data_IF_007245250369
#
_entry.id   IF_007245250369
#
_cell.length_a   1.000
_cell.length_b   1.000
_cell.length_c   1.000
_cell.angle_alpha   90.00
_cell.angle_beta   90.00
_cell.angle_gamma   90.00
#
_symmetry.space_group_name_H-M   'P 1'
#
loop_
_entity.id
_entity.type
_entity.pdbx_description
1 polymer ?
#
# COMPACT_ATOMS: atom_id res chain seq x y z
N UNK A 1 -12.22 1.72 1.42
CA UNK A 1 -10.90 1.22 1.24
C UNK A 1 -10.41 2.38 1.98
N UNK A 2 -9.24 1.53 2.40
CA UNK A 2 -8.17 2.58 3.25
C UNK A 2 -6.62 2.08 3.09
N UNK A 3 -5.75 3.57 3.09
CA UNK A 3 -4.52 3.92 2.48
C UNK A 3 -3.65 4.68 4.08
N UNK A 4 -2.63 3.75 3.88
CA UNK A 4 -1.51 3.80 4.84
C UNK A 4 -0.68 4.97 3.94
N UNK A 5 -0.20 6.10 4.95
CA UNK A 5 0.86 6.82 4.02
C UNK A 5 1.97 6.70 5.04
N UNK A 6 3.62 6.22 4.40
CA UNK A 6 4.79 6.14 5.79
C UNK A 6 5.95 6.97 5.22
N UNK A 7 6.17 7.94 5.62
CA UNK A 7 7.18 8.51 5.84
C UNK A 7 7.96 9.67 6.84
N UNK A 8 9.30 9.67 7.40
CA UNK A 8 9.81 9.91 8.14
C UNK A 8 10.00 11.55 8.22
N UNK A 9 9.86 12.32 6.93
CA UNK A 9 9.88 13.43 6.69
C UNK A 9 8.56 14.03 6.36
N UNK A 10 8.12 14.84 7.33
CA UNK A 10 6.89 15.89 7.60
C UNK A 10 6.25 16.20 6.04
N UNK A 11 7.13 17.00 5.53
CA UNK A 11 6.69 17.93 4.27
C UNK A 11 6.31 16.97 3.29
N UNK A 12 7.17 15.89 2.94
CA UNK A 12 6.65 15.15 1.94
C UNK A 12 5.74 14.15 2.72
N UNK A 13 5.63 13.70 3.62
CA UNK A 13 4.43 12.86 4.47
C UNK A 13 2.99 14.36 3.84
N UNK A 14 2.93 15.39 4.20
CA UNK A 14 1.78 16.19 3.55
C UNK A 14 1.51 16.30 2.28
N UNK A 15 2.69 16.05 1.47
CA UNK A 15 2.71 16.53 0.09
C UNK A 15 2.11 15.20 -0.38
N UNK A 16 2.52 13.61 -0.11
CA UNK A 16 1.54 12.38 -0.52
C UNK A 16 -0.07 12.59 -0.16
N UNK A 17 -0.26 13.03 1.26
CA UNK A 17 -1.36 12.75 1.97
C UNK A 17 -2.18 14.05 0.73
N UNK A 18 -1.78 15.14 0.74
CA UNK A 18 -2.90 16.25 -0.18
C UNK A 18 -2.63 15.31 -1.91
N UNK A 19 -1.93 14.65 -2.45
CA UNK A 19 -2.13 13.95 -3.64
C UNK A 19 -3.17 12.72 -3.61
N UNK A 20 -2.93 11.94 -2.56
CA UNK A 20 -4.45 11.03 -2.17
C UNK A 20 -5.55 11.64 -1.94
N UNK A 21 -5.51 12.51 -1.02
CA UNK A 21 -6.60 13.20 -0.60
C UNK A 21 -7.37 13.29 -2.27
N UNK A 22 -6.93 13.33 -3.13
CA UNK A 22 -7.55 13.68 -4.31
C UNK A 22 -8.05 12.54 -5.14
N UNK A 23 -8.16 11.67 -4.99
CA UNK A 23 -8.50 10.13 -4.69
C UNK A 23 -9.07 9.54 -3.60
N UNK A 24 -8.63 9.85 -2.27
CA UNK A 24 -9.59 9.23 -1.46
C UNK A 24 -10.34 10.88 -0.66
N UNK A 25 -11.29 11.05 -1.02
CA UNK A 25 -12.03 12.10 -0.38
C UNK A 25 -12.93 11.82 0.96
N UNK A 26 -12.53 10.71 1.59
CA UNK A 26 -13.39 10.46 2.87
C UNK A 26 -11.70 10.45 4.28
N UNK A 27 -11.61 11.57 4.61
CA UNK A 27 -10.42 11.64 5.50
C UNK A 27 -10.27 10.68 6.42
N UNK A 28 -10.74 10.14 6.76
CA UNK A 28 -11.16 8.85 7.50
C UNK A 28 -10.37 7.28 7.33
N UNK A 29 -10.61 7.49 5.89
CA UNK A 29 -9.74 6.53 5.10
C UNK A 29 -8.51 6.47 4.76
N UNK A 30 -7.52 7.82 5.31
CA UNK A 30 -6.28 7.79 4.84
C UNK A 30 -5.21 8.33 6.16
N UNK A 31 -5.01 7.20 6.65
CA UNK A 31 -3.38 7.34 7.98
C UNK A 31 -2.30 7.49 7.53
N UNK A 32 -1.75 7.96 8.41
CA UNK A 32 -0.39 8.41 8.27
C UNK A 32 0.45 8.03 9.54
N UNK A 33 1.64 7.76 9.08
CA UNK A 33 2.83 7.57 10.15
C UNK A 33 4.38 7.82 9.72
N UNK A 34 5.18 8.42 10.34
CA UNK A 34 6.32 9.18 10.38
C UNK A 34 7.32 8.30 11.05
N UNK A 35 7.18 7.01 11.26
CA UNK A 35 7.59 5.65 11.46
C UNK A 35 7.50 4.68 11.56
N UNK A 36 8.00 3.36 11.38
CA UNK A 36 7.59 1.93 11.30
C UNK A 36 6.95 1.25 12.01
N UNK A 37 7.21 1.69 13.25
CA UNK A 37 6.48 1.16 14.92
C UNK A 37 5.15 1.54 14.97
N UNK A 38 4.61 2.78 14.71
CA UNK A 38 3.81 3.16 14.12
C UNK A 38 2.61 2.28 12.88
N UNK A 39 3.80 2.58 11.89
CA UNK A 39 2.84 2.13 10.67
C UNK A 39 2.33 0.66 10.91
N UNK A 40 3.31 -0.40 11.54
CA UNK A 40 2.47 -1.71 11.87
C UNK A 40 2.06 -1.88 12.89
N UNK A 41 1.96 -0.79 14.16
CA UNK A 41 0.20 -1.06 14.09
C UNK A 41 -0.79 -0.59 13.85
N UNK A 42 -0.63 0.34 12.83
CA UNK A 42 -1.95 0.67 12.33
C UNK A 42 -2.05 -0.22 11.05
N UNK A 43 -1.32 -1.20 10.36
CA UNK A 43 -1.36 -1.82 9.54
C UNK A 43 -1.94 -3.18 10.03
N UNK A 44 -1.52 -3.57 11.66
CA UNK A 44 -2.50 -4.54 11.90
C UNK A 44 -3.92 -3.76 12.71
N UNK A 45 -4.16 -2.70 12.93
CA UNK A 45 -5.57 -2.98 13.68
C UNK A 45 -6.14 -2.00 12.74
N UNK A 46 -5.78 -1.27 11.44
CA UNK A 46 -6.72 -0.71 10.69
C UNK A 46 -6.80 -1.25 9.52
N UNK A 47 -5.88 -2.50 8.79
CA UNK A 47 -5.97 -3.21 7.87
C UNK A 47 -5.74 -2.40 6.61
N UNK A 48 -5.08 -1.20 6.35
CA UNK A 48 -5.48 -0.48 5.07
C UNK A 48 -5.04 -1.66 3.75
N UNK A 49 -5.89 -1.44 2.67
CA UNK A 49 -6.10 -2.16 1.26
C UNK A 49 -4.43 -1.89 0.99
N UNK A 50 -3.79 -0.50 0.96
CA UNK A 50 -2.79 0.16 0.29
C UNK A 50 -2.19 0.99 1.40
N UNK A 51 -0.84 0.16 1.12
CA UNK A 51 0.43 0.88 2.16
C UNK A 51 1.41 1.79 1.04
N UNK A 52 1.59 2.83 1.46
CA UNK A 52 2.33 3.91 0.50
C UNK A 52 3.58 3.71 1.42
N UNK A 53 4.76 3.68 1.23
CA UNK A 53 5.78 3.51 2.29
C UNK A 53 7.57 4.14 1.64
N UNK A 54 7.98 5.22 2.79
CA UNK A 54 9.57 5.24 1.86
C UNK A 54 9.86 4.21 2.30
N UNK A 55 11.33 4.02 1.91
CA UNK A 55 11.80 2.90 1.92
C UNK A 55 13.00 3.48 3.31
N UNK A 56 13.77 4.66 2.79
CA UNK A 56 14.96 4.74 4.10
C UNK A 56 14.05 5.75 5.01
N UNK A 57 14.10 5.00 6.64
CA UNK A 57 13.82 5.63 7.33
C UNK A 57 14.57 5.26 8.91
N UNK A 58 14.82 6.17 9.70
CA UNK A 58 15.39 5.72 11.32
C UNK A 58 14.50 4.30 11.86
N UNK A 59 15.60 2.99 12.03
CA UNK A 59 15.18 1.82 12.61
C UNK A 59 14.86 0.80 11.84
N UNK A 60 13.48 0.82 11.60
CA UNK A 60 12.87 -0.28 10.64
C UNK A 60 12.19 0.38 9.31
N UNK A 61 12.65 -0.17 8.19
CA UNK A 61 12.67 0.57 7.25
C UNK A 61 11.24 -0.10 6.35
N UNK A 62 11.09 0.62 5.11
CA UNK A 62 9.85 0.14 4.45
C UNK A 62 10.17 -1.39 3.81
N UNK A 63 11.56 -1.89 2.93
CA UNK A 63 11.62 -3.20 3.11
C UNK A 63 10.94 -4.11 4.50
N UNK A 64 11.21 -3.39 5.40
CA UNK A 64 10.72 -4.27 7.01
C UNK A 64 9.24 -4.35 6.78
N UNK A 65 8.44 -3.04 6.16
CA UNK A 65 7.09 -2.79 6.61
C UNK A 65 6.63 -3.99 5.27
N UNK A 66 7.38 -4.23 4.11
CA UNK A 66 6.77 -4.88 3.12
C UNK A 66 6.82 -6.36 3.74
N UNK A 67 7.68 -6.49 3.68
CA UNK A 67 7.70 -7.81 4.42
C UNK A 67 7.12 -8.33 5.26
N UNK A 68 6.74 -7.38 6.06
CA UNK A 68 5.80 -8.04 7.01
C UNK A 68 4.55 -7.75 6.67
N UNK A 69 3.76 -6.86 5.74
CA UNK A 69 2.90 -7.02 4.95
C UNK A 69 2.72 -8.58 3.82
N UNK A 70 3.54 -8.74 3.46
CA UNK A 70 3.47 -9.81 2.82
C UNK A 70 3.23 -11.08 3.46
N UNK A 71 3.99 -11.24 5.00
CA UNK A 71 3.81 -12.71 5.61
C UNK A 71 2.22 -12.55 6.24
N UNK A 72 1.73 -11.35 6.73
CA UNK A 72 0.80 -11.41 7.65
C UNK A 72 -0.47 -10.83 7.06
N UNK A 73 0.09 -10.20 6.02
CA UNK A 73 -1.82 -10.19 4.89
C UNK A 73 -1.26 -9.67 4.14
N UNK A 74 -0.81 -11.28 2.58
CA UNK A 74 -0.59 -11.32 1.45
C UNK A 74 -1.89 -10.59 0.32
N UNK A 75 -2.82 -10.11 0.93
CA UNK A 75 -3.94 -9.30 -0.17
C UNK A 75 -3.89 -8.40 0.15
N UNK A 76 -2.80 -7.46 0.77
CA UNK A 76 -2.85 -5.93 0.78
C UNK A 76 -1.61 -5.48 -0.25
N UNK A 77 -1.77 -4.44 -0.49
CA UNK A 77 -0.63 -3.73 -1.20
C UNK A 77 0.33 -2.55 -0.87
N UNK A 78 1.74 -3.11 -1.42
CA UNK A 78 2.57 -2.20 -1.30
C UNK A 78 2.96 -1.55 -2.29
N UNK A 79 3.00 -0.32 -2.22
CA UNK A 79 3.84 0.71 -3.03
C UNK A 79 4.84 1.46 -2.56
N UNK A 80 6.17 1.04 -3.10
CA UNK A 80 7.38 2.09 -2.32
C UNK A 80 7.88 2.97 -2.79
N UNK A 81 8.15 4.60 -2.20
CA UNK A 81 8.63 5.45 -2.75
C UNK A 81 10.16 5.30 -2.31
N UNK A 82 10.86 5.58 -3.47
CA UNK A 82 12.44 5.44 -3.07
C UNK A 82 13.20 6.31 -4.02
N UNK A 83 14.15 6.67 -3.38
CA UNK A 83 15.58 7.51 -4.12
C UNK A 83 16.35 6.46 -4.83
N UNK A 84 16.81 7.15 -5.96
CA UNK A 84 17.27 6.52 -7.08
C UNK A 84 18.73 6.08 -6.66
N UNK A 85 19.57 6.22 -5.14
CA UNK A 85 20.54 5.67 -4.88
C UNK A 85 19.81 4.11 -3.60
N UNK A 86 18.51 4.29 -3.47
CA UNK A 86 18.20 3.26 -2.64
C UNK A 86 17.26 1.56 -3.53
N UNK A 87 16.98 2.26 -4.58
CA UNK A 87 16.32 1.60 -5.55
C UNK A 87 17.28 0.67 -5.92
N UNK A 88 18.85 0.36 -6.10
CA UNK A 88 19.51 -0.74 -6.18
C UNK A 88 19.65 -1.51 -5.28
N UNK A 89 19.70 -0.89 -3.94
CA UNK A 89 19.97 -1.45 -2.67
C UNK A 89 18.75 -2.75 -2.30
N UNK A 90 17.41 -2.04 -2.62
CA UNK A 90 16.45 -2.65 -2.70
C UNK A 90 16.04 -3.36 -3.57
N UNK A 91 16.18 -3.63 -4.75
CA UNK A 91 15.74 -4.12 -6.05
C UNK A 91 15.17 -5.46 -6.05
N UNK A 92 15.97 -6.49 -5.31
CA UNK A 92 15.17 -7.82 -5.15
C UNK A 92 14.17 -8.25 -4.13
N UNK A 93 14.51 -7.04 -3.45
CA UNK A 93 13.23 -7.34 -2.16
C UNK A 93 11.79 -6.47 -2.89
N UNK A 94 12.34 -5.49 -3.88
CA UNK A 94 10.81 -5.04 -4.52
C UNK A 94 10.55 -6.18 -5.69
N UNK A 95 11.22 -6.43 -6.32
CA UNK A 95 10.85 -7.46 -7.13
C UNK A 95 9.72 -8.67 -6.91
N UNK A 96 9.97 -8.64 -5.58
CA UNK A 96 9.73 -9.88 -5.28
C UNK A 96 8.13 -9.72 -4.07
N UNK A 97 8.03 -8.48 -3.78
CA UNK A 97 7.23 -8.34 -2.51
C UNK A 97 6.46 -7.08 -2.79
N UNK A 98 6.62 -5.98 -3.46
CA UNK A 98 5.52 -4.99 -3.71
C UNK A 98 4.73 -5.09 -4.91
N UNK A 99 4.14 -4.32 -4.83
CA UNK A 99 3.16 -3.88 -6.32
C UNK A 99 3.66 -3.21 -7.07
N UNK A 100 4.12 -2.16 -6.63
CA UNK A 100 5.11 -1.13 -7.62
C UNK A 100 6.02 -0.42 -6.58
N UNK A 101 6.69 0.52 -7.10
CA UNK A 101 7.44 1.37 -6.54
C UNK A 101 7.57 2.58 -7.46
N UNK A 102 7.79 3.56 -7.12
CA UNK A 102 7.83 5.02 -7.41
C UNK A 102 9.81 6.42 -6.80
N UNK A 103 9.75 6.74 -8.04
CA UNK A 103 11.15 7.12 -7.54
C UNK A 103 10.52 8.89 -7.37
N UNK A 104 11.82 9.39 -6.47
CA UNK A 104 11.93 10.68 -6.07
C UNK A 104 12.57 11.12 -6.70
N UNK A 105 12.51 13.02 -7.00
CA UNK A 105 10.74 13.32 -6.55
C UNK A 105 9.72 12.94 -6.78
N UNK A 106 8.85 13.14 -5.69
CA UNK A 106 7.54 12.23 -6.83
C UNK A 106 6.71 12.77 -7.60
N UNK A 107 6.29 12.45 -8.84
CA UNK A 107 5.48 13.22 -9.41
C UNK A 107 3.89 12.79 -9.36
N UNK A 108 3.39 14.00 -9.02
CA UNK A 108 1.54 13.78 -8.59
C UNK A 108 1.00 12.77 -9.81
N UNK A 109 1.34 12.74 -11.18
CA UNK A 109 0.40 11.57 -11.99
C UNK A 109 0.57 10.02 -11.86
N UNK A 110 1.91 10.47 -11.86
CA UNK A 110 2.49 8.88 -11.58
C UNK A 110 2.61 8.10 -10.42
N UNK A 111 2.45 9.00 -8.87
CA UNK A 111 1.82 8.54 -7.93
C UNK A 111 0.10 8.16 -7.92
N UNK A 112 -0.58 9.16 -8.63
CA UNK A 112 -2.39 8.50 -8.41
C UNK A 112 -2.15 7.55 -9.95
N UNK A 113 -1.87 7.53 -10.77
CA UNK A 113 -1.35 6.83 -11.78
C UNK A 113 -1.19 5.36 -10.69
N UNK A 114 -0.40 4.85 -10.40
CA UNK A 114 0.06 3.64 -9.38
C UNK A 114 -1.27 3.43 -8.62
N UNK A 115 -1.23 4.40 -8.07
CA UNK A 115 -2.75 4.30 -6.90
C UNK A 115 -3.87 3.18 -7.40
N UNK A 116 -4.45 4.06 -8.13
CA UNK A 116 -5.85 3.68 -9.08
C UNK A 116 -5.21 2.22 -9.58
N UNK A 117 -3.94 2.09 -10.28
CA UNK A 117 -3.83 0.28 -10.63
C UNK A 117 -4.27 -0.23 -9.33
N UNK A 118 -3.20 -0.09 -8.02
CA UNK A 118 -3.68 -0.61 -7.17
C UNK A 118 -5.68 -0.87 -6.55
N UNK A 119 -5.99 0.06 -6.58
CA UNK A 119 -7.18 0.02 -5.98
C UNK A 119 -8.23 -1.05 -7.63
N UNK A 120 -8.19 -0.93 -8.61
CA UNK A 120 -8.64 -1.80 -9.69
C UNK A 120 -7.79 -2.48 -9.00
N UNK A 121 -6.70 -3.24 -9.05
CA UNK A 121 -6.70 -4.69 -8.34
C UNK A 121 -7.39 -5.25 -7.32
N UNK A 122 -7.64 -4.19 -5.95
CA UNK A 122 -8.09 -5.07 -5.25
C UNK A 122 -9.29 -4.94 -5.47
N UNK A 123 -10.31 -4.28 -6.02
CA UNK A 123 -11.42 -4.43 -6.69
C UNK A 123 -11.69 -5.57 -6.96
N UNK A 124 -11.07 -5.78 -7.86
CA UNK A 124 -11.18 -6.80 -8.69
C UNK A 124 -10.65 -8.46 -8.05
N UNK A 125 -9.75 -8.18 -6.95
CA UNK A 125 -9.53 -9.76 -6.20
C UNK A 125 -10.98 -9.66 -5.46
N UNK A 126 -11.71 -8.73 -4.81
CA UNK A 126 -12.72 -8.86 -4.29
C UNK A 126 -14.05 -9.28 -4.94
N UNK A 127 -14.24 -8.78 -5.95
CA UNK A 127 -15.39 -9.14 -6.97
C UNK A 127 -14.97 -10.77 -7.22
N UNK A 128 -14.17 -10.69 -7.72
CA UNK A 128 -13.92 -12.06 -7.63
C UNK A 128 -14.02 -13.08 -6.91
N UNK A 129 -13.63 -13.04 -5.45
CA UNK A 129 -13.74 -13.86 -4.28
C UNK A 129 -15.54 -13.78 -4.20
N UNK A 130 -16.11 -12.15 -4.04
CA UNK A 130 -17.24 -12.86 -3.87
C UNK A 130 -18.50 -13.34 -5.21
N UNK A 131 -17.80 -13.37 -6.38
CA UNK A 131 -18.20 -14.35 -7.53
C UNK A 131 -17.65 -16.01 -7.35
N UNK A 132 -17.23 -16.40 -6.42
CA UNK A 132 -16.80 -17.68 -6.16
C UNK A 132 -17.93 -18.14 -5.20
N UNK A 133 -18.09 -17.38 -4.10
CA UNK A 133 -19.18 -17.83 -3.20
C UNK A 133 -20.20 -17.80 -3.52
N UNK A 134 -20.56 -16.96 -4.23
CA UNK A 134 -22.15 -16.85 -4.82
C UNK A 134 -22.23 -18.23 -5.82
N UNK A 135 -20.73 -18.91 -6.50
CA UNK A 135 -21.19 -20.04 -7.08
C UNK A 135 -21.01 -21.15 -6.66
N UNK A 136 -20.07 -21.17 -4.84
CA UNK A 136 -19.85 -22.54 -4.23
C UNK A 136 -21.68 -22.58 -3.54
N UNK A 137 -22.15 -21.45 -3.35
CA UNK A 137 -24.05 -21.54 -2.74
C UNK A 137 -24.47 -21.96 -3.49
N UNK A 138 -24.40 -21.64 -5.10
CA UNK A 138 -25.63 -22.11 -5.84
C UNK A 138 -25.07 -23.46 -6.00
N UNK A 139 -23.69 -23.96 -6.07
CA UNK A 139 -23.61 -25.61 -6.06
C UNK A 139 -24.33 -26.18 -5.04
N UNK A 140 -24.42 -25.99 -3.82
CA UNK A 140 -24.81 -26.39 -2.54
C UNK A 140 -25.93 -26.97 -2.69
N UNK A 141 -27.05 -25.69 -2.94
CA UNK A 141 -28.41 -26.07 -3.85
C UNK A 141 -28.65 -26.84 -4.28
N UNK A 142 -28.43 -26.80 -5.23
CA UNK A 142 -28.73 -27.33 -6.79
C UNK A 142 -27.71 -28.74 -6.67
N UNK A 143 -27.11 -29.20 -6.46
CA UNK A 143 -26.71 -30.51 -6.28
C UNK A 143 -27.51 -31.41 -5.02
#
# INVERSE_FOLDING_TARGET
MKILIVDDEKIILEKLKMYISQIFTEKENIFTSDNAAKALEIISSQQPDIILTDIRMPGKDGLYISSFVHNNFPDKIVILITGFSDFKYAQTAIKNHVFDYILKPVDENVLKESVLKAIHTITERKNQAIMRKKYESYLKENI
#
